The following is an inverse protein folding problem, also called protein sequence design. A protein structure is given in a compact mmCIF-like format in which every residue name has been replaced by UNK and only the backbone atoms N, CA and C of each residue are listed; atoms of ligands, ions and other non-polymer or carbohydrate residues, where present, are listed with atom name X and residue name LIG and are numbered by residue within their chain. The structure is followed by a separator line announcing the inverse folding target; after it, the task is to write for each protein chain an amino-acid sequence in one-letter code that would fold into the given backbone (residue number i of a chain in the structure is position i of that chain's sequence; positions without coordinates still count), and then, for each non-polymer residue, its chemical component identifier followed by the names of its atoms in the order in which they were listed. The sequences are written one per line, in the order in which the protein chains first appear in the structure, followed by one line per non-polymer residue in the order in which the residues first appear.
data_IF_773818411484
#
_entry.id   IF_773818411484
#
_cell.length_a   1.000
_cell.length_b   1.000
_cell.length_c   1.000
_cell.angle_alpha   90.00
_cell.angle_beta   90.00
_cell.angle_gamma   90.00
#
_symmetry.space_group_name_H-M   'P 1'
#
loop_
_entity.id
_entity.type
_entity.pdbx_description
1 polymer ?
#
# COMPACT_ATOMS: atom_id res chain seq x y z
N UNK A 1 25.51 9.76 17.70
CA UNK A 1 25.00 8.84 18.09
C UNK A 1 23.70 8.91 17.12
N UNK A 2 23.17 8.33 16.07
CA UNK A 2 21.91 8.17 15.23
C UNK A 2 21.01 7.80 15.78
N UNK A 3 20.48 7.21 16.78
CA UNK A 3 19.50 6.48 17.41
C UNK A 3 18.88 7.61 18.31
N UNK A 4 17.36 7.03 17.64
CA UNK A 4 16.07 7.49 17.99
C UNK A 4 16.15 6.74 19.05
N UNK A 5 15.70 7.16 20.33
CA UNK A 5 15.19 5.80 21.78
C UNK A 5 14.30 5.12 21.64
N UNK A 6 13.88 4.20 20.80
CA UNK A 6 12.85 2.98 21.11
C UNK A 6 12.58 2.55 22.16
N UNK A 7 11.22 2.73 23.22
CA UNK A 7 11.42 1.85 24.19
C UNK A 7 10.76 0.78 23.84
N UNK A 8 11.86 -0.20 24.48
CA UNK A 8 12.22 -1.57 24.27
C UNK A 8 10.50 -2.16 25.11
N UNK A 9 10.05 -3.02 24.42
CA UNK A 9 9.13 -3.98 25.07
C UNK A 9 9.31 -5.14 25.26
N UNK A 10 9.04 -5.78 27.03
CA UNK A 10 9.31 -6.61 27.69
C UNK A 10 8.96 -7.37 27.98
N UNK A 11 9.02 -7.98 26.81
CA UNK A 11 7.65 -9.29 26.49
C UNK A 11 8.48 -10.43 26.25
N UNK A 12 9.51 -11.30 26.85
CA UNK A 12 10.65 -12.02 26.45
C UNK A 12 9.73 -13.23 25.92
N UNK A 13 8.61 -13.59 24.79
CA UNK A 13 8.60 -14.56 24.37
C UNK A 13 9.66 -14.86 23.47
N UNK A 14 10.33 -16.22 23.39
CA UNK A 14 11.82 -16.22 22.84
C UNK A 14 11.19 -16.47 21.11
N UNK A 15 12.49 -15.78 20.76
CA UNK A 15 12.19 -15.23 19.24
C UNK A 15 12.15 -16.34 18.17
N UNK A 16 11.33 -16.68 17.34
CA UNK A 16 11.56 -17.68 16.76
C UNK A 16 13.17 -17.74 15.44
N UNK A 17 13.49 -18.78 15.26
CA UNK A 17 14.83 -18.84 14.36
C UNK A 17 14.41 -17.82 13.24
N UNK A 18 15.62 -16.72 12.73
CA UNK A 18 15.17 -16.24 11.45
C UNK A 18 14.94 -16.87 10.09
N UNK A 19 15.62 -18.34 10.34
CA UNK A 19 15.21 -19.05 8.77
C UNK A 19 14.23 -20.11 8.83
N UNK A 20 13.61 -19.82 10.10
CA UNK A 20 11.98 -20.08 10.16
C UNK A 20 10.72 -18.95 9.51
N UNK A 21 11.30 -17.95 10.04
CA UNK A 21 10.21 -17.09 9.04
C UNK A 21 10.82 -16.41 7.71
N UNK A 22 11.61 -16.82 7.50
CA UNK A 22 12.05 -16.32 5.86
C UNK A 22 11.55 -17.57 4.74
N UNK A 23 11.93 -17.63 3.78
CA UNK A 23 11.26 -18.29 2.65
C UNK A 23 12.59 -19.23 1.81
N UNK A 24 12.79 -20.05 1.36
CA UNK A 24 13.61 -21.30 1.02
C UNK A 24 15.19 -20.93 0.36
N UNK A 25 15.71 -21.03 0.43
CA UNK A 25 17.14 -20.41 0.37
C UNK A 25 17.22 -20.26 -1.53
N UNK A 26 16.10 -20.96 -2.29
CA UNK A 26 16.07 -20.93 -3.84
C UNK A 26 15.44 -20.05 -4.34
N UNK A 27 14.47 -19.41 -3.27
CA UNK A 27 13.24 -18.41 -3.15
C UNK A 27 14.18 -17.17 -3.27
N UNK A 28 15.00 -16.81 -2.02
CA UNK A 28 15.81 -15.79 -1.33
C UNK A 28 17.01 -15.64 -2.96
N UNK A 29 17.48 -16.61 -3.34
CA UNK A 29 18.52 -16.30 -4.49
C UNK A 29 17.82 -16.15 -5.51
N UNK A 30 16.47 -16.56 -6.16
CA UNK A 30 15.94 -15.61 -7.11
C UNK A 30 15.33 -14.14 -6.82
N UNK A 31 15.16 -13.29 -5.71
CA UNK A 31 15.04 -12.22 -5.88
C UNK A 31 15.71 -11.64 -5.36
N UNK A 32 17.32 -12.24 -4.82
CA UNK A 32 18.41 -11.69 -5.12
C UNK A 32 18.79 -11.58 -7.03
N UNK A 33 18.44 -12.28 -7.53
CA UNK A 33 18.92 -12.23 -9.32
C UNK A 33 17.51 -11.02 -9.53
N UNK A 34 16.34 -11.41 -9.35
CA UNK A 34 15.74 -10.68 -9.87
C UNK A 34 15.67 -8.71 -9.61
N UNK A 35 16.73 -8.58 -8.67
CA UNK A 35 17.03 -7.51 -8.20
C UNK A 35 18.12 -6.57 -8.39
N UNK A 36 18.93 -7.69 -9.46
CA UNK A 36 19.89 -7.32 -9.26
C UNK A 36 21.16 -7.35 -8.80
N UNK A 37 20.92 -7.84 -7.32
CA UNK A 37 21.98 -7.53 -5.93
C UNK A 37 23.24 -8.29 -6.17
N UNK A 38 24.39 -7.22 -6.21
CA UNK A 38 25.84 -7.66 -5.88
C UNK A 38 26.39 -8.29 -4.85
N UNK A 39 25.49 -8.79 -3.90
CA UNK A 39 25.54 -9.54 -2.50
C UNK A 39 24.72 -10.79 -2.73
N UNK A 40 25.71 -12.13 -2.34
CA UNK A 40 24.91 -13.03 -2.21
C UNK A 40 24.89 -13.68 -1.10
N UNK A 41 23.69 -14.75 -1.24
CA UNK A 41 22.78 -15.57 0.18
C UNK A 41 24.13 -15.92 1.29
N UNK A 42 24.88 -16.67 0.99
CA UNK A 42 26.37 -16.75 1.63
C UNK A 42 26.83 -15.43 2.70
N UNK A 43 26.79 -14.06 2.04
CA UNK A 43 27.25 -13.15 2.73
C UNK A 43 26.42 -12.21 3.32
N UNK A 44 25.20 -12.29 2.87
CA UNK A 44 24.02 -12.11 3.70
C UNK A 44 23.85 -12.41 5.17
N UNK A 45 23.30 -13.67 5.15
CA UNK A 45 22.99 -14.34 5.77
C UNK A 45 23.61 -14.28 6.63
N UNK A 46 24.97 -14.32 7.11
CA UNK A 46 24.85 -14.25 8.71
C UNK A 46 25.19 -12.90 9.06
N UNK A 47 25.26 -11.63 8.20
CA UNK A 47 24.73 -10.39 8.59
C UNK A 47 23.64 -10.17 9.49
N UNK A 48 22.37 -10.82 8.11
CA UNK A 48 21.02 -10.55 8.99
C UNK A 48 20.90 -11.52 10.15
N UNK A 49 21.46 -12.31 10.29
CA UNK A 49 21.53 -13.44 11.59
C UNK A 49 22.07 -12.78 12.90
N UNK A 50 23.30 -12.25 12.54
CA UNK A 50 23.51 -11.18 13.89
C UNK A 50 22.75 -10.32 13.90
N UNK A 51 22.54 -9.14 13.09
CA UNK A 51 21.59 -8.43 13.37
C UNK A 51 20.21 -8.96 14.09
N UNK A 52 19.95 -9.84 13.74
CA UNK A 52 17.83 -10.46 14.31
C UNK A 52 18.58 -10.99 15.74
N UNK A 53 19.58 -11.70 15.90
CA UNK A 53 19.49 -12.35 17.02
C UNK A 53 20.10 -11.17 18.57
N UNK A 54 20.91 -9.90 17.74
CA UNK A 54 20.51 -8.90 18.59
C UNK A 54 20.15 -7.91 18.53
N UNK A 55 18.59 -7.78 18.16
CA UNK A 55 17.55 -6.83 18.13
C UNK A 55 17.40 -6.19 19.21
N UNK A 56 17.85 -6.55 20.31
CA UNK A 56 17.02 -6.38 21.84
C UNK A 56 18.17 -5.51 22.39
N UNK A 57 19.21 -5.68 22.02
CA UNK A 57 20.49 -4.80 22.19
C UNK A 57 21.33 -4.43 20.93
N UNK A 58 20.81 -3.71 20.16
CA UNK A 58 21.40 -3.12 19.14
C UNK A 58 22.84 -3.03 19.13
N UNK A 59 23.93 -2.29 20.19
CA UNK A 59 24.97 -2.49 20.87
C UNK A 59 25.96 -3.12 20.51
N UNK A 60 25.35 -4.81 20.36
CA UNK A 60 26.01 -5.88 20.43
C UNK A 60 26.26 -6.05 18.76
N UNK A 61 25.55 -5.62 17.63
CA UNK A 61 25.66 -5.59 16.25
C UNK A 61 27.07 -5.38 15.82
N UNK A 62 27.81 -6.04 15.23
CA UNK A 62 28.84 -6.40 14.60
C UNK A 62 28.80 -6.88 13.08
N UNK A 63 28.97 -5.54 12.12
CA UNK A 63 28.75 -5.18 10.63
C UNK A 63 30.21 -5.38 10.49
N UNK A 64 30.33 -6.78 10.19
CA UNK A 64 31.81 -7.07 9.19
C UNK A 64 32.27 -5.40 7.80
N UNK A 65 33.29 -5.18 8.20
CA UNK A 65 33.92 -3.91 7.68
C UNK A 65 33.98 -3.96 5.78
N UNK A 66 33.31 -5.32 5.54
CA UNK A 66 33.46 -5.37 4.30
C UNK A 66 32.02 -5.43 3.71
N UNK A 67 31.04 -4.81 4.46
CA UNK A 67 29.55 -5.09 4.14
C UNK A 67 29.80 -3.16 3.90
N UNK A 68 29.11 -2.71 2.74
CA UNK A 68 28.58 -1.06 2.82
C UNK A 68 27.43 -0.87 3.67
N UNK A 69 27.17 0.22 3.76
CA UNK A 69 25.61 0.91 4.54
C UNK A 69 25.01 0.31 3.47
N UNK A 70 24.83 0.77 2.19
CA UNK A 70 24.30 0.63 0.99
C UNK A 70 23.82 -0.64 0.85
N UNK A 71 24.67 -1.90 0.79
CA UNK A 71 24.06 -3.33 0.93
C UNK A 71 23.41 -3.56 2.50
N UNK A 72 23.50 -2.68 3.33
CA UNK A 72 22.54 -3.10 4.42
C UNK A 72 20.46 -2.70 3.82
N UNK A 73 21.26 -1.38 2.98
CA UNK A 73 19.60 -1.25 2.71
C UNK A 73 19.01 -2.05 1.37
N UNK A 74 19.89 -2.69 0.38
CA UNK A 74 19.48 -3.82 0.00
C UNK A 74 18.98 -5.14 0.99
N UNK A 75 19.59 -5.09 1.57
CA UNK A 75 19.14 -6.57 2.22
C UNK A 75 17.90 -6.29 3.31
N UNK A 76 17.31 -4.69 3.11
CA UNK A 76 16.16 -4.14 3.63
C UNK A 76 15.16 -4.52 2.76
N UNK A 77 15.32 -3.91 1.26
CA UNK A 77 14.32 -3.81 -0.12
C UNK A 77 14.14 -5.85 -0.06
N UNK A 78 15.12 -6.67 0.02
CA UNK A 78 14.99 -7.91 -0.31
C UNK A 78 13.86 -7.89 1.15
N UNK A 79 13.94 -7.95 2.24
CA UNK A 79 12.69 -8.48 3.14
C UNK A 79 11.48 -7.58 2.87
N UNK A 80 11.59 -6.44 2.69
CA UNK A 80 10.57 -6.00 1.94
C UNK A 80 9.96 -6.83 0.64
N UNK A 81 10.42 -7.22 -0.28
CA UNK A 81 9.90 -8.17 -1.01
C UNK A 81 9.24 -9.22 -0.65
N UNK A 82 10.16 -10.26 0.15
CA UNK A 82 9.87 -11.38 0.44
C UNK A 82 8.43 -10.89 1.49
N UNK A 83 8.18 -10.23 2.34
CA UNK A 83 7.27 -10.32 3.04
C UNK A 83 5.79 -9.80 2.21
N UNK A 84 5.79 -9.11 0.82
CA UNK A 84 4.87 -9.03 -0.35
C UNK A 84 4.90 -9.90 -0.84
N UNK A 85 5.93 -10.83 -1.40
CA UNK A 85 5.33 -12.20 -2.44
C UNK A 85 4.94 -12.55 -1.05
N UNK A 86 5.44 -13.44 0.05
CA UNK A 86 4.54 -14.31 0.65
C UNK A 86 3.39 -13.48 1.69
N UNK A 87 2.90 -12.22 1.31
CA UNK A 87 1.93 -12.07 2.11
C UNK A 87 2.02 -12.23 3.80
N UNK A 88 3.43 -12.45 4.06
CA UNK A 88 3.36 -12.35 5.53
C UNK A 88 3.40 -11.24 6.45
N UNK A 89 2.66 -10.78 7.12
CA UNK A 89 2.40 -10.15 8.20
C UNK A 89 3.58 -10.66 9.90
N UNK A 90 4.79 -10.39 9.39
CA UNK A 90 5.49 -11.12 10.43
C UNK A 90 6.19 -9.56 11.54
N UNK A 91 5.99 -9.59 12.33
CA UNK A 91 6.70 -8.65 13.53
C UNK A 91 7.95 -8.66 13.16
N UNK A 92 8.56 -9.62 13.62
CA UNK A 92 10.29 -10.07 13.67
C UNK A 92 10.56 -9.51 12.62
N UNK A 93 10.28 -9.84 11.43
CA UNK A 93 10.63 -9.37 10.30
C UNK A 93 10.69 -8.13 10.02
N UNK A 94 9.70 -7.13 10.19
CA UNK A 94 9.92 -5.76 10.25
C UNK A 94 10.86 -5.12 11.46
N UNK A 95 11.02 -5.47 12.86
CA UNK A 95 11.80 -5.64 13.60
C UNK A 95 12.95 -5.05 12.69
N UNK A 96 13.11 -6.59 12.00
CA UNK A 96 14.83 -6.42 10.97
C UNK A 96 15.13 -5.74 10.15
N UNK A 97 14.13 -5.38 9.53
CA UNK A 97 13.87 -4.16 8.21
C UNK A 97 14.06 -2.67 8.86
N UNK A 98 13.80 -2.35 10.28
CA UNK A 98 13.87 -1.38 10.85
C UNK A 98 14.97 -1.31 11.50
N UNK A 99 16.11 -2.33 11.94
CA UNK A 99 17.21 -2.02 12.25
C UNK A 99 18.21 -2.47 11.20
N UNK A 100 18.01 -2.50 10.37
CA UNK A 100 19.03 -2.58 8.73
C UNK A 100 18.85 -1.08 8.78
N UNK A 101 18.06 -0.63 8.80
CA UNK A 101 17.70 1.34 8.35
C UNK A 101 18.71 2.03 9.50
N UNK A 102 18.47 1.93 10.80
CA UNK A 102 18.90 2.06 12.01
C UNK A 102 20.72 2.41 11.78
N UNK A 103 21.57 0.55 11.08
CA UNK A 103 22.81 0.18 11.29
C UNK A 103 23.38 0.96 9.56
N UNK A 104 22.17 1.09 8.67
CA UNK A 104 22.55 2.09 7.97
C UNK A 104 23.03 3.46 7.87
N UNK A 105 22.10 3.65 8.43
CA UNK A 105 21.99 5.42 8.88
C UNK A 105 23.31 5.67 9.84
N UNK A 106 23.86 4.66 10.97
CA UNK A 106 24.64 5.06 12.10
C UNK A 106 26.31 4.74 10.64
N UNK A 107 26.04 4.26 10.25
CA UNK A 107 27.14 3.81 8.42
C UNK A 107 27.31 5.09 8.19
N UNK A 108 26.38 6.38 7.94
CA UNK A 108 26.56 7.68 6.85
C UNK A 108 25.60 7.00 5.67
N UNK A 109 24.71 6.42 5.60
CA UNK A 109 23.82 6.37 3.91
C UNK A 109 23.04 7.23 3.90
N UNK A 110 22.95 7.86 3.77
CA UNK A 110 22.07 9.02 3.41
C UNK A 110 20.42 8.38 2.79
N UNK A 111 20.37 7.98 2.36
CA UNK A 111 19.13 7.00 2.16
C UNK A 111 18.34 6.51 3.64
N UNK A 112 19.17 5.59 3.86
CA UNK A 112 18.63 5.64 5.90
C UNK A 112 18.51 6.73 6.68
N UNK A 113 19.29 7.90 6.36
CA UNK A 113 18.88 8.86 7.26
C UNK A 113 17.89 9.63 6.79
N UNK A 114 17.83 9.82 6.17
CA UNK A 114 16.64 10.84 5.09
C UNK A 114 15.48 9.82 5.71
N UNK A 115 15.33 8.63 5.53
CA UNK A 115 14.19 8.01 5.94
C UNK A 115 14.11 7.63 7.42
N UNK A 116 14.80 8.00 8.44
CA UNK A 116 14.77 8.18 9.80
C UNK A 116 14.28 9.20 10.13
N UNK A 117 14.84 10.41 9.40
CA UNK A 117 14.28 11.95 9.94
C UNK A 117 12.89 12.36 9.58
N UNK A 118 12.42 11.70 8.22
CA UNK A 118 11.43 11.87 7.77
C UNK A 118 10.20 10.93 8.97
N UNK A 119 10.83 9.51 9.52
CA UNK A 119 9.86 8.80 10.32
C UNK A 119 9.59 9.83 11.48
N UNK A 120 11.04 10.59 11.67
CA UNK A 120 10.82 11.11 13.27
C UNK A 120 9.74 12.14 13.16
N UNK A 121 9.69 13.09 11.91
CA UNK A 121 8.51 14.03 11.61
C UNK A 121 7.24 13.48 11.65
N UNK A 122 7.00 12.13 10.67
CA UNK A 122 5.10 12.21 10.69
C UNK A 122 5.32 11.35 12.21
N UNK A 123 6.14 10.76 13.05
CA UNK A 123 5.81 10.35 14.97
C UNK A 123 5.37 11.39 15.52
N UNK A 124 5.71 12.47 15.33
CA UNK A 124 5.55 14.03 15.69
C UNK A 124 3.88 14.34 15.16
N UNK A 125 3.69 14.09 14.36
CA UNK A 125 2.28 14.53 13.58
C UNK A 125 1.65 13.83 14.23
N UNK A 126 1.47 12.55 14.35
CA UNK A 126 0.66 11.75 14.68
C UNK A 126 0.18 11.92 15.95
N UNK A 127 0.93 12.63 16.83
CA UNK A 127 1.21 13.05 18.28
C UNK A 127 1.34 11.37 18.98
N UNK A 128 2.05 10.62 18.31
CA UNK A 128 2.86 8.77 18.99
C UNK A 128 3.68 9.19 19.70
N UNK A 129 4.44 10.30 20.14
CA UNK A 129 5.51 10.59 21.39
C UNK A 129 4.80 11.35 22.34
N UNK A 130 5.06 11.22 23.49
CA UNK A 130 5.19 12.37 24.77
C UNK A 130 5.98 13.24 24.19
N UNK A 131 5.42 14.03 24.57
CA UNK A 131 6.42 15.46 24.30
C UNK A 131 6.86 15.84 25.22
N UNK A 132 7.98 15.43 25.74
CA UNK A 132 9.43 15.61 26.38
C UNK A 132 10.55 16.74 26.16
N UNK A 133 11.56 17.02 26.49
CA UNK A 133 12.40 17.47 26.14
C UNK A 133 13.65 16.83 25.07
N UNK A 134 13.74 15.44 25.42
CA UNK A 134 14.13 14.60 24.39
C UNK A 134 13.53 14.60 23.31
N UNK A 135 12.25 14.08 23.01
CA UNK A 135 11.36 14.52 21.80
C UNK A 135 11.65 15.58 21.17
N UNK A 136 11.40 16.72 21.73
CA UNK A 136 11.94 17.80 20.96
C UNK A 136 12.84 17.98 20.38
N UNK A 137 14.07 17.46 20.81
CA UNK A 137 15.35 17.42 20.27
C UNK A 137 15.78 16.82 19.43
N UNK A 138 15.43 15.51 19.47
CA UNK A 138 14.83 14.60 18.17
C UNK A 138 14.41 15.02 16.81
N UNK A 139 13.59 15.57 17.46
CA UNK A 139 12.82 17.01 16.03
C UNK A 139 13.51 17.39 15.53
N UNK A 140 14.04 18.23 16.18
CA UNK A 140 14.74 19.19 16.34
C UNK A 140 16.19 18.92 15.71
N UNK A 141 17.02 17.44 15.47
CA UNK A 141 18.16 17.01 14.39
C UNK A 141 17.57 16.37 13.66
N UNK A 142 16.22 16.08 13.55
CA UNK A 142 15.61 15.23 12.17
C UNK A 142 15.67 16.99 11.43
N UNK A 143 14.99 17.60 11.76
CA UNK A 143 14.88 18.59 10.54
C UNK A 143 16.33 19.69 10.64
N UNK A 144 17.16 19.37 11.09
CA UNK A 144 18.63 20.14 10.73
C UNK A 144 18.85 18.84 9.68
N UNK A 145 18.93 17.39 9.89
CA UNK A 145 19.22 16.72 8.95
C UNK A 145 18.60 16.82 7.54
N UNK A 146 17.48 16.77 7.62
CA UNK A 146 16.51 17.22 6.45
C UNK A 146 17.17 18.40 5.52
N UNK A 147 17.37 19.40 6.15
CA UNK A 147 18.19 20.44 6.05
C UNK A 147 18.95 20.75 5.11
N UNK A 148 20.19 19.68 5.65
CA UNK A 148 21.80 19.37 5.68
C UNK A 148 21.40 18.45 3.97
N UNK A 149 20.53 17.28 3.98
CA UNK A 149 20.30 16.45 2.67
C UNK A 149 19.90 17.51 1.44
N UNK A 150 19.27 18.50 2.23
CA UNK A 150 18.36 19.08 0.88
C UNK A 150 19.06 19.99 0.36
N UNK A 151 20.38 20.89 1.36
CA UNK A 151 21.57 21.39 0.31
C UNK A 151 21.88 20.46 -0.27
N UNK A 152 22.57 19.56 0.21
CA UNK A 152 23.18 17.84 -0.71
C UNK A 152 22.28 18.03 -1.97
N UNK A 153 21.15 18.08 -2.12
CA UNK A 153 20.22 17.62 -3.36
C UNK A 153 20.48 16.19 -2.75
N UNK A 154 20.11 15.59 -2.09
CA UNK A 154 19.98 14.48 -1.99
C UNK A 154 18.54 13.58 -2.40
N UNK A 155 18.22 12.62 -2.85
CA UNK A 155 17.19 13.01 -4.23
C UNK A 155 16.25 12.26 -2.94
N UNK A 156 16.16 11.64 -2.44
CA UNK A 156 15.35 10.54 -1.63
C UNK A 156 14.71 11.63 -0.62
N UNK A 157 15.57 13.07 -0.29
CA UNK A 157 14.91 13.80 0.60
C UNK A 157 13.78 14.73 -0.21
N UNK A 158 13.66 14.74 -1.50
CA UNK A 158 12.70 15.70 -2.34
C UNK A 158 11.56 14.64 -2.60
N UNK A 159 11.61 13.37 -2.54
CA UNK A 159 10.80 12.39 -2.84
C UNK A 159 10.05 11.94 -1.30
N UNK A 160 10.85 12.18 -0.48
CA UNK A 160 10.01 11.97 1.08
C UNK A 160 9.20 13.33 1.16
N UNK A 161 9.96 14.33 1.09
CA UNK A 161 9.09 15.64 1.63
C UNK A 161 7.80 15.72 0.67
N UNK A 162 7.60 15.26 -0.68
CA UNK A 162 6.73 15.33 -1.34
C UNK A 162 6.17 14.23 -0.87
N UNK A 163 5.72 13.31 -0.59
CA UNK A 163 5.25 12.30 -0.30
C UNK A 163 4.63 12.77 1.72
N UNK A 164 5.22 13.25 2.28
CA UNK A 164 4.50 14.18 3.32
C UNK A 164 3.99 15.27 3.25
N UNK A 165 4.09 15.86 2.53
CA UNK A 165 3.54 17.08 1.98
C UNK A 165 1.72 16.51 1.32
N UNK A 166 2.19 15.46 0.54
CA UNK A 166 0.81 14.91 0.28
C UNK A 166 -0.38 14.52 1.04
N UNK A 167 0.47 13.76 1.91
CA UNK A 167 -0.58 13.28 3.27
C UNK A 167 -1.15 14.46 3.96
N UNK A 168 -0.76 15.71 4.54
CA UNK A 168 -0.88 17.11 4.75
C UNK A 168 -1.93 17.69 3.76
N UNK A 169 -1.54 16.85 2.73
CA UNK A 169 -3.18 17.76 1.69
C UNK A 169 -2.50 18.97 1.24
N UNK A 170 -1.26 19.51 1.59
CA UNK A 170 -0.44 20.44 0.59
C UNK A 170 0.19 20.39 -0.61
N UNK A 171 -1.15 19.92 -1.34
CA UNK A 171 -0.63 19.46 -2.84
C UNK A 171 0.14 19.97 -4.01
N UNK A 172 0.09 21.40 -3.72
CA UNK A 172 1.23 22.19 -4.49
C UNK A 172 2.46 21.99 -4.55
N UNK A 173 2.80 22.41 -3.17
CA UNK A 173 4.29 21.82 -2.37
C UNK A 173 4.80 20.34 -3.14
N UNK A 174 4.05 19.15 -2.60
CA UNK A 174 3.65 18.13 -3.10
C UNK A 174 4.41 17.92 -4.47
N UNK A 175 3.86 18.19 -5.12
CA UNK A 175 4.44 18.35 -6.34
C UNK A 175 5.86 19.03 -6.72
N UNK A 176 5.84 20.78 -6.28
CA UNK A 176 7.23 20.91 -6.47
C UNK A 176 8.56 20.04 -5.99
N UNK A 177 8.30 19.13 -5.39
CA UNK A 177 9.39 18.26 -4.65
C UNK A 177 9.80 17.01 -5.22
N UNK A 178 8.47 16.49 -5.60
CA UNK A 178 8.53 15.42 -6.68
C UNK A 178 9.27 16.12 -7.85
N UNK A 179 9.01 16.94 -8.34
CA UNK A 179 9.32 17.89 -9.70
C UNK A 179 10.76 17.88 -9.68
N UNK A 180 11.44 18.65 -8.11
CA UNK A 180 12.93 18.13 -7.95
C UNK A 180 13.49 17.20 -7.33
N UNK A 181 12.89 15.57 -7.31
CA UNK A 181 12.95 14.97 -7.52
C UNK A 181 13.32 13.99 -8.62
N UNK A 182 12.83 14.60 -9.83
CA UNK A 182 12.85 14.23 -11.17
C UNK A 182 13.79 14.92 -12.06
N UNK A 183 14.24 16.16 -11.55
CA UNK A 183 15.35 16.88 -12.03
C UNK A 183 16.70 16.13 -11.41
N UNK A 184 16.89 15.42 -10.44
CA UNK A 184 17.74 14.43 -10.29
C UNK A 184 18.07 13.08 -10.56
N UNK A 185 17.01 12.63 -10.54
CA UNK A 185 16.60 11.33 -10.91
C UNK A 185 15.55 11.07 -11.66
N UNK A 186 15.38 10.84 -12.73
CA UNK A 186 14.18 10.25 -13.92
C UNK A 186 13.83 8.85 -13.99
N UNK A 187 14.69 8.03 -14.07
CA UNK A 187 15.10 6.54 -15.20
C UNK A 187 15.08 5.33 -13.39
N UNK A 188 14.85 6.07 -12.26
CA UNK A 188 15.04 5.08 -11.54
C UNK A 188 13.49 4.74 -11.18
N UNK A 189 13.57 3.00 -10.46
CA UNK A 189 12.47 2.66 -9.29
C UNK A 189 11.56 3.64 -9.04
N UNK A 190 12.53 4.47 -7.95
CA UNK A 190 12.04 5.43 -6.89
C UNK A 190 10.76 6.47 -7.69
N UNK A 191 12.07 7.15 -9.44
CA UNK A 191 11.15 8.15 -10.22
C UNK A 191 9.79 6.99 -10.74
N UNK A 192 9.74 5.93 -10.71
CA UNK A 192 8.28 5.11 -11.38
C UNK A 192 7.70 5.12 -9.90
N UNK A 193 8.02 5.43 -8.60
CA UNK A 193 7.13 5.67 -7.75
C UNK A 193 6.36 7.35 -7.85
N UNK A 194 7.42 8.09 -7.69
CA UNK A 194 7.13 9.40 -8.27
C UNK A 194 6.23 9.88 -9.47
N UNK A 195 6.41 8.89 -10.68
CA UNK A 195 5.50 9.34 -11.63
C UNK A 195 3.98 8.38 -10.97
N UNK A 196 3.98 7.42 -10.33
CA UNK A 196 2.66 6.82 -9.83
C UNK A 196 2.42 8.17 -8.81
N UNK A 197 3.14 9.00 -7.98
CA UNK A 197 2.27 10.25 -7.50
C UNK A 197 1.92 11.25 -8.04
N UNK A 198 2.71 11.86 -8.72
CA UNK A 198 1.98 12.73 -9.79
C UNK A 198 0.58 12.22 -10.19
N UNK A 199 0.87 10.95 -11.13
CA UNK A 199 -0.24 10.28 -12.06
C UNK A 199 -1.53 10.11 -11.31
N UNK A 200 -1.56 10.28 -9.89
CA UNK A 200 -2.51 9.79 -8.63
C UNK A 200 -3.11 10.94 -8.37
N UNK A 201 -2.18 12.61 -8.44
CA UNK A 201 -2.94 13.76 -7.92
C UNK A 201 -3.23 14.40 -9.53
N UNK A 202 -2.85 14.11 -10.65
CA UNK A 202 -4.06 14.94 -11.53
C UNK A 202 -5.11 13.88 -12.02
N UNK A 203 -5.14 12.78 -11.87
CA UNK A 203 -6.30 11.83 -11.60
C UNK A 203 -7.37 12.43 -10.22
N UNK A 204 -6.90 12.35 -9.34
CA UNK A 204 -7.74 12.43 -8.33
C UNK A 204 -8.25 13.73 -7.68
N UNK A 205 -7.12 14.88 -7.60
CA UNK A 205 -8.18 16.25 -8.00
C UNK A 205 -8.93 16.94 -8.60
N UNK A 206 -9.69 17.62 -8.09
CA UNK A 206 -10.82 18.39 -8.99
C UNK A 206 -10.52 19.37 -9.81
N UNK A 207 -11.43 19.47 -10.72
CA UNK A 207 -11.14 20.49 -12.00
C UNK A 207 -11.09 21.97 -11.49
N UNK A 208 -9.87 22.84 -11.88
CA UNK A 208 -9.28 22.78 -13.20
C UNK A 208 -7.83 22.28 -12.54
N UNK A 209 -7.30 21.24 -11.84
CA UNK A 209 -6.33 20.41 -11.74
C UNK A 209 -5.98 19.22 -12.47
N UNK A 210 -7.74 18.67 -12.24
CA UNK A 210 -7.65 17.39 -13.10
C UNK A 210 -7.19 17.53 -14.08
N UNK A 211 -5.91 16.39 -14.82
CA UNK A 211 -5.88 15.95 -16.34
C UNK A 211 -5.97 14.99 -16.11
N UNK A 212 -6.24 14.24 -17.06
CA UNK A 212 -6.71 12.72 -17.55
C UNK A 212 -5.42 12.28 -18.56
N UNK A 213 -5.05 13.14 -19.74
CA UNK A 213 -3.72 12.91 -20.18
C UNK A 213 -2.83 13.14 -19.30
N UNK A 214 -2.23 14.02 -18.56
CA UNK A 214 -1.29 13.79 -18.01
C UNK A 214 -0.80 12.55 -16.87
N UNK A 215 -1.68 12.57 -16.30
CA UNK A 215 -2.31 11.08 -15.19
C UNK A 215 -2.01 10.00 -16.16
N UNK A 216 -2.53 9.66 -17.85
CA UNK A 216 -2.41 8.53 -18.19
C UNK A 216 -0.94 8.38 -18.61
N UNK A 217 -0.11 9.68 -18.87
CA UNK A 217 1.36 9.96 -18.98
C UNK A 217 2.40 9.25 -17.90
N UNK A 218 1.72 9.48 -16.61
CA UNK A 218 2.61 9.72 -15.52
C UNK A 218 2.50 7.76 -14.98
N UNK A 219 1.00 7.55 -15.33
CA UNK A 219 0.80 5.86 -14.80
C UNK A 219 2.05 5.39 -15.58
N UNK A 220 2.11 5.42 -17.32
CA UNK A 220 2.70 4.72 -18.46
C UNK A 220 3.94 4.88 -17.92
N UNK A 221 4.60 5.81 -17.71
CA UNK A 221 6.51 5.89 -17.17
C UNK A 221 6.20 5.62 -16.11
N UNK A 222 5.49 4.89 -14.95
CA UNK A 222 5.46 4.63 -13.28
C UNK A 222 5.42 3.01 -14.02
N UNK A 223 4.61 2.51 -14.84
CA UNK A 223 4.99 0.58 -15.11
C UNK A 223 6.21 0.77 -16.29
N UNK A 224 7.20 1.55 -17.04
CA UNK A 224 7.89 1.30 -17.44
C UNK A 224 9.11 1.34 -16.70
N UNK A 225 9.27 2.03 -15.67
CA UNK A 225 10.80 1.97 -14.65
C UNK A 225 9.74 1.12 -13.61
N UNK A 226 9.09 0.09 -13.27
CA UNK A 226 8.77 -0.46 -11.76
C UNK A 226 8.23 -1.93 -12.32
N UNK A 227 8.68 -2.91 -12.16
CA UNK A 227 8.38 -4.08 -12.57
C UNK A 227 7.73 -4.66 -11.54
N UNK A 228 6.25 -4.67 -11.55
CA UNK A 228 5.08 -5.21 -11.07
C UNK A 228 5.10 -5.16 -9.41
N UNK A 229 5.75 -4.24 -8.84
CA UNK A 229 5.63 -3.91 -7.50
C UNK A 229 4.49 -3.07 -6.98
N UNK A 230 4.13 -2.49 -5.83
CA UNK A 230 2.74 -1.76 -5.63
C UNK A 230 2.20 -0.85 -6.25
N UNK A 231 3.44 0.46 -6.61
CA UNK A 231 2.63 1.49 -7.39
C UNK A 231 2.45 0.91 -8.85
N UNK A 232 3.74 0.49 -9.32
CA UNK A 232 2.68 -0.05 -10.76
C UNK A 232 1.57 -0.75 -10.74
N UNK A 233 1.13 -1.82 -9.74
CA UNK A 233 0.09 -2.23 -9.83
C UNK A 233 -1.21 -1.54 -9.58
N UNK A 234 -0.97 -0.44 -9.02
CA UNK A 234 -1.88 0.72 -8.92
C UNK A 234 -1.76 1.58 -10.21
N UNK A 235 -0.73 1.77 -10.73
CA UNK A 235 -0.83 2.45 -11.96
C UNK A 235 -1.60 1.73 -12.92
N UNK A 236 -1.38 0.42 -13.07
CA UNK A 236 -2.64 -0.36 -14.21
C UNK A 236 -3.54 -0.46 -13.76
N UNK A 237 -4.28 -0.14 -11.99
CA UNK A 237 -5.33 -0.18 -11.95
C UNK A 237 -6.24 1.32 -12.52
N UNK A 238 -5.21 2.53 -12.60
CA UNK A 238 -5.67 3.82 -12.42
C UNK A 238 -6.05 3.75 -14.51
N UNK A 239 -4.90 3.48 -14.69
CA UNK A 239 -4.76 3.16 -16.17
C UNK A 239 -6.08 2.33 -16.71
N UNK A 240 -6.63 1.33 -16.13
CA UNK A 240 -7.68 0.98 -16.50
C UNK A 240 -9.35 1.88 -16.85
N UNK A 241 -9.04 2.33 -15.25
CA UNK A 241 -10.14 3.44 -15.12
C UNK A 241 -10.59 4.36 -16.28
N UNK A 242 -9.35 5.14 -16.31
CA UNK A 242 -9.15 6.12 -17.82
C UNK A 242 -9.83 5.28 -19.03
N UNK A 243 -9.47 4.25 -19.35
CA UNK A 243 -9.72 3.64 -20.36
C UNK A 243 -11.39 3.13 -20.47
N UNK A 244 -12.05 2.83 -19.09
CA UNK A 244 -13.75 2.01 -19.33
C UNK A 244 -14.43 2.61 -19.79
N UNK A 245 -14.31 3.91 -20.27
CA UNK A 245 -15.28 4.41 -21.62
C UNK A 245 -14.52 4.37 -22.82
N UNK A 246 -13.70 4.78 -23.25
CA UNK A 246 -12.91 5.11 -24.34
C UNK A 246 -12.49 3.59 -25.33
N UNK A 247 -12.02 2.45 -24.21
CA UNK A 247 -11.83 1.24 -24.95
C UNK A 247 -11.78 0.09 -23.81
N UNK A 248 -13.11 -0.22 -23.08
CA UNK A 248 -12.99 -0.88 -22.20
C UNK A 248 -12.17 -2.76 -22.19
N UNK A 249 -12.05 -2.84 -23.82
CA UNK A 249 -11.19 -3.94 -23.95
C UNK A 249 -9.34 -3.50 -23.26
N UNK A 250 -9.09 -2.77 -23.16
CA UNK A 250 -7.93 -2.16 -22.89
C UNK A 250 -7.79 -1.38 -21.18
N UNK A 251 -9.13 -1.54 -20.75
CA UNK A 251 -9.44 -1.12 -19.54
C UNK A 251 -9.20 -2.44 -18.39
N UNK A 252 -10.13 -3.32 -19.31
CA UNK A 252 -9.67 -4.46 -19.14
C UNK A 252 -8.94 -5.46 -18.81
N UNK A 253 -7.72 -5.36 -19.79
CA UNK A 253 -6.32 -5.99 -19.48
C UNK A 253 -5.28 -5.42 -18.84
N UNK A 254 -5.52 -4.26 -18.23
CA UNK A 254 -5.52 -2.86 -17.22
C UNK A 254 -5.47 -4.16 -15.70
N UNK A 255 -7.01 -3.67 -15.81
CA UNK A 255 -7.29 -4.17 -14.54
C UNK A 255 -7.03 -5.81 -14.34
N UNK A 256 -6.79 -6.39 -15.02
CA UNK A 256 -6.64 -7.78 -14.91
C UNK A 256 -5.18 -8.07 -14.65
N UNK A 257 -4.41 -7.38 -15.03
CA UNK A 257 -3.13 -7.41 -14.17
C UNK A 257 -2.78 -6.88 -13.21
N UNK A 258 -3.50 -5.80 -12.35
CA UNK A 258 -3.67 -5.49 -10.97
C UNK A 258 -4.33 -6.30 -10.55
N UNK A 259 -5.43 -6.72 -11.02
CA UNK A 259 -6.35 -8.14 -10.16
C UNK A 259 -5.31 -9.61 -9.93
N UNK A 260 -4.34 -9.41 -10.76
CA UNK A 260 -3.55 -11.07 -10.72
C UNK A 260 -2.61 -11.14 -9.70
N UNK A 261 -2.22 -9.79 -9.14
CA UNK A 261 -1.54 -9.13 -7.77
C UNK A 261 -2.40 -8.62 -6.70
N UNK A 262 -3.42 -8.93 -6.87
CA UNK A 262 -4.19 -9.23 -5.28
C UNK A 262 -4.57 -7.72 -5.25
N UNK A 263 -4.34 -6.68 -6.10
CA UNK A 263 -5.12 -5.41 -5.97
C UNK A 263 -6.56 -5.49 -5.89
N UNK A 264 -6.84 -5.54 -4.43
CA UNK A 264 -8.58 -5.68 -4.25
C UNK A 264 -9.69 -5.33 -4.64
N UNK A 265 -9.35 -4.06 -5.29
CA UNK A 265 -10.38 -2.85 -6.06
C UNK A 265 -10.72 -3.43 -7.35
N UNK A 266 -9.40 -3.75 -7.76
CA UNK A 266 -9.72 -4.45 -9.02
C UNK A 266 -10.90 -5.20 -9.26
N UNK A 267 -11.17 -5.85 -8.18
CA UNK A 267 -12.30 -7.19 -8.82
C UNK A 267 -13.35 -6.58 -8.81
N UNK A 268 -14.18 -5.52 -7.83
CA UNK A 268 -15.22 -5.12 -8.47
C UNK A 268 -15.24 -4.11 -9.39
N UNK A 269 -14.60 -3.79 -9.83
CA UNK A 269 -14.15 -3.04 -11.19
C UNK A 269 -14.03 -3.60 -12.55
N UNK A 270 -13.73 -5.07 -12.46
CA UNK A 270 -13.43 -6.29 -13.36
C UNK A 270 -14.89 -6.75 -13.59
N UNK A 271 -15.72 -6.60 -12.25
CA UNK A 271 -17.16 -7.51 -12.17
C UNK A 271 -18.36 -6.32 -12.68
N UNK A 272 -17.69 -5.01 -12.58
CA UNK A 272 -18.83 -4.04 -13.10
C UNK A 272 -18.68 -4.05 -14.55
N UNK A 273 -17.12 -3.77 -14.95
CA UNK A 273 -16.57 -3.66 -16.28
C UNK A 273 -17.75 -5.20 -17.19
N UNK A 274 -17.74 -6.34 -16.74
CA UNK A 274 -18.42 -7.52 -17.43
C UNK A 274 -19.47 -7.53 -17.38
N UNK A 275 -20.14 -7.09 -15.78
CA UNK A 275 -21.97 -6.70 -15.87
C UNK A 275 -21.82 -5.97 -16.94
N UNK A 276 -21.25 -4.64 -17.37
CA UNK A 276 -22.08 -3.49 -17.62
C UNK A 276 -22.01 -2.71 -19.10
N UNK A 277 -20.66 -3.39 -19.40
CA UNK A 277 -19.94 -3.08 -20.23
C UNK A 277 -20.42 -4.49 -21.63
N UNK A 278 -19.52 -5.90 -21.18
CA UNK A 278 -19.72 -6.90 -21.78
C UNK A 278 -20.64 -7.57 -21.93
N UNK A 279 -22.09 -7.31 -20.66
CA UNK A 279 -22.75 -7.96 -20.39
C UNK A 279 -22.65 -9.73 -20.18
N UNK A 280 -21.24 -9.88 -19.59
CA UNK A 280 -21.00 -11.33 -19.67
C UNK A 280 -21.15 -11.54 -17.86
N UNK A 281 -22.50 -11.51 -17.55
CA UNK A 281 -23.20 -12.37 -16.14
C UNK A 281 -22.43 -13.27 -15.55
N UNK A 282 -21.91 -14.30 -16.19
CA UNK A 282 -21.68 -15.43 -15.36
C UNK A 282 -19.86 -15.17 -14.40
N UNK A 283 -19.75 -14.62 -16.11
CA UNK A 283 -17.63 -13.92 -15.33
C UNK A 283 -17.85 -12.71 -14.59
N UNK A 284 -18.68 -11.56 -14.31
CA UNK A 284 -18.68 -10.70 -13.62
C UNK A 284 -19.21 -11.66 -12.22
N UNK A 285 -20.04 -12.40 -12.17
CA UNK A 285 -20.00 -12.90 -10.47
C UNK A 285 -19.19 -13.58 -10.24
N UNK A 286 -18.06 -14.22 -11.24
CA UNK A 286 -16.97 -14.89 -10.27
C UNK A 286 -15.55 -14.05 -10.25
N UNK A 287 -15.63 -12.55 -10.79
CA UNK A 287 -14.77 -11.99 -10.08
C UNK A 287 -15.73 -11.06 -8.84
N UNK A 288 -17.10 -10.65 -8.93
CA UNK A 288 -17.59 -10.64 -7.57
C UNK A 288 -17.36 -11.61 -6.48
N UNK A 289 -17.46 -12.84 -6.67
CA UNK A 289 -17.16 -14.12 -5.81
C UNK A 289 -15.96 -13.97 -4.98
N UNK A 290 -14.60 -13.46 -6.12
CA UNK A 290 -13.15 -13.41 -5.81
C UNK A 290 -13.00 -12.01 -4.51
N UNK A 291 -13.88 -10.73 -4.82
CA UNK A 291 -14.02 -9.75 -3.79
C UNK A 291 -14.43 -10.17 -2.73
N UNK A 292 -15.66 -11.00 -2.70
CA UNK A 292 -16.39 -11.11 -1.37
C UNK A 292 -15.25 -11.67 -0.75
N UNK A 293 -14.86 -13.26 -1.18
CA UNK A 293 -14.07 -13.96 -0.12
C UNK A 293 -12.96 -13.16 -0.08
N UNK A 294 -12.01 -12.45 -0.80
CA UNK A 294 -10.88 -11.93 -0.10
C UNK A 294 -10.91 -10.93 1.21
N UNK A 295 -11.91 -10.28 0.64
CA UNK A 295 -12.53 -8.60 1.73
C UNK A 295 -13.98 -8.80 2.47
N UNK A 296 -14.18 -9.72 2.34
CA UNK A 296 -15.90 -9.48 1.98
C UNK A 296 -16.43 -7.74 1.35
N UNK A 297 -15.67 -7.20 0.32
CA UNK A 297 -15.96 -6.64 -0.23
C UNK A 297 -17.95 -6.35 -0.59
N UNK A 298 -18.77 -5.25 -0.21
CA UNK A 298 -20.00 -4.85 -0.20
C UNK A 298 -20.38 -4.52 -1.67
N UNK A 299 -19.58 -3.58 -2.58
CA UNK A 299 -19.28 -3.53 -3.72
C UNK A 299 -19.67 -4.76 -4.67
N UNK A 300 -19.13 -5.69 -4.10
CA UNK A 300 -19.00 -6.84 -5.16
C UNK A 300 -20.50 -7.69 -4.56
N UNK A 301 -20.68 -7.61 -3.57
CA UNK A 301 -22.28 -8.31 -2.92
C UNK A 301 -22.99 -7.75 -3.85
N UNK A 302 -23.18 -6.55 -3.91
CA UNK A 302 -23.84 -5.62 -4.71
C UNK A 302 -23.84 -6.19 -6.24
N UNK A 303 -23.13 -6.24 -6.50
CA UNK A 303 -22.49 -6.78 -7.86
C UNK A 303 -23.62 -8.22 -8.29
N UNK A 304 -23.01 -9.21 -7.32
CA UNK A 304 -23.53 -10.37 -7.32
C UNK A 304 -25.00 -10.54 -7.59
N UNK A 305 -25.69 -9.67 -6.77
CA UNK A 305 -27.27 -9.60 -6.44
C UNK A 305 -28.23 -9.27 -7.84
N UNK A 306 -27.07 -8.02 -8.73
CA UNK A 306 -27.52 -7.59 -9.58
C UNK A 306 -27.21 -8.42 -10.90
N UNK A 307 -26.24 -9.17 -10.86
CA UNK A 307 -25.61 -10.18 -11.98
C UNK A 307 -27.55 -11.69 -11.81
N UNK A 308 -27.49 -11.97 -10.52
CA UNK A 308 -28.25 -13.21 -10.34
C UNK A 308 -29.61 -12.36 -10.64
N UNK A 309 -30.06 -11.26 -10.53
CA UNK A 309 -31.50 -10.62 -10.76
C UNK A 309 -31.20 -10.47 -12.30
N UNK A 310 -30.71 -10.11 -13.11
CA UNK A 310 -30.36 -10.14 -14.42
C UNK A 310 -30.33 -11.25 -15.63
N UNK A 311 -30.00 -12.37 -14.44
CA UNK A 311 -30.02 -14.12 -15.01
C UNK A 311 -31.02 -14.27 -14.62
N UNK A 312 -32.00 -14.02 -13.52
CA UNK A 312 -33.71 -14.60 -13.44
C UNK A 312 -33.14 -16.04 -12.31
N UNK A 313 -31.42 -15.78 -11.64
CA UNK A 313 -31.46 -16.53 -10.71
C UNK A 313 -32.25 -16.81 -8.96
N UNK A 314 -33.49 -16.29 -9.01
CA UNK A 314 -33.97 -15.51 -8.03
C UNK A 314 -33.49 -16.43 -6.63
N UNK A 315 -33.07 -17.65 -6.67
CA UNK A 315 -32.67 -18.30 -4.99
C UNK A 315 -31.28 -17.55 -4.57
N UNK A 316 -30.64 -17.41 -5.95
CA UNK A 316 -28.91 -17.11 -5.66
C UNK A 316 -29.02 -15.43 -5.24
N UNK A 317 -30.33 -15.14 -5.64
CA UNK A 317 -30.94 -13.44 -5.64
C UNK A 317 -30.88 -12.96 -4.32
N UNK A 318 -31.58 -13.77 -3.68
CA UNK A 318 -32.66 -13.71 -2.46
C UNK A 318 -31.39 -14.28 -1.34
N UNK A 319 -30.73 -15.43 -1.51
CA UNK A 319 -29.66 -15.54 -0.25
C UNK A 319 -28.33 -14.26 -0.44
N UNK A 320 -27.90 -13.62 -1.42
CA UNK A 320 -27.05 -12.21 -1.36
C UNK A 320 -27.94 -10.98 -0.91
N UNK A 321 -29.21 -11.05 -0.85
CA UNK A 321 -30.02 -9.77 -0.35
C UNK A 321 -30.17 -10.16 1.14
N UNK A 322 -30.28 -11.53 1.71
CA UNK A 322 -30.52 -11.78 2.63
C UNK A 322 -28.94 -11.14 3.64
N UNK A 323 -28.10 -11.97 3.02
CA UNK A 323 -26.49 -11.32 3.07
C UNK A 323 -26.45 -9.76 3.64
N UNK A 324 -27.10 -8.82 2.81
CA UNK A 324 -27.30 -7.41 2.72
C UNK A 324 -27.94 -6.62 3.54
N UNK A 325 -29.10 -7.93 3.76
CA UNK A 325 -30.04 -7.50 4.90
C UNK A 325 -29.41 -7.14 6.05
N UNK A 326 -28.61 -8.37 6.60
CA UNK A 326 -27.77 -8.60 8.11
C UNK A 326 -26.48 -7.60 8.52
N UNK A 327 -26.10 -7.61 7.14
CA UNK A 327 -25.06 -6.21 7.27
C UNK A 327 -25.65 -4.80 7.39
N UNK A 328 -27.25 -4.44 6.66
CA UNK A 328 -27.39 -3.64 7.17
C UNK A 328 -28.18 -3.09 8.94
N UNK A 329 -28.42 -4.20 9.29
CA UNK A 329 -28.84 -4.60 10.37
C UNK A 329 -27.96 -3.66 11.57
N UNK A 330 -26.35 -4.83 11.62
CA UNK A 330 -25.90 -4.74 11.95
C UNK A 330 -25.04 -3.16 11.90
N UNK A 331 -24.95 -1.95 11.11
CA UNK A 331 -24.45 -0.97 10.71
C UNK A 331 -25.52 -0.10 11.09
N UNK A 332 -26.73 -0.08 11.67
CA UNK A 332 -27.73 0.36 11.65
C UNK A 332 -27.79 0.10 13.71
N UNK A 333 -27.23 -0.95 14.71
CA UNK A 333 -26.95 -1.32 15.38
C UNK A 333 -25.69 -0.15 15.86
N UNK A 334 -24.96 -0.33 15.27
CA UNK A 334 -23.87 0.87 15.33
C UNK A 334 -24.22 2.00 15.60
N UNK A 335 -25.16 2.75 14.88
CA UNK A 335 -25.34 4.29 14.49
C UNK A 335 -26.48 4.03 15.95
N UNK A 336 -27.30 3.18 16.32
CA UNK A 336 -28.72 3.41 17.43
C UNK A 336 -27.65 3.59 18.62
N UNK A 337 -26.47 2.15 18.33
CA UNK A 337 -26.08 2.44 20.15
C UNK A 337 -25.10 3.01 20.35
N UNK A 338 -24.89 4.12 19.30
CA UNK A 338 -23.61 5.50 19.56
C UNK A 338 -22.49 4.46 20.07
N UNK A 339 -22.28 3.32 19.31
CA UNK A 339 -21.13 2.42 19.75
C UNK A 339 -19.47 3.23 18.92
N UNK A 340 -19.03 3.83 19.58
CA UNK A 340 -17.45 4.31 19.17
C UNK A 340 -17.32 3.50 18.17
N UNK A 341 -17.24 3.85 16.48
CA UNK A 341 -16.39 3.17 15.68
C UNK A 341 -14.79 3.91 15.81
N UNK A 342 -14.18 2.92 15.81
CA UNK A 342 -12.45 3.07 15.96
C UNK A 342 -12.57 4.78 14.52
N UNK A 343 -11.42 5.41 14.85
CA UNK A 343 -10.92 6.53 13.91
C UNK A 343 -10.37 5.96 12.69
N UNK A 344 -9.95 5.01 12.91
CA UNK A 344 -9.60 4.20 11.39
C UNK A 344 -10.92 3.47 10.53
N UNK A 345 -11.15 3.16 10.94
CA UNK A 345 -12.79 2.48 10.57
C UNK A 345 -14.16 3.59 9.99
N UNK A 346 -14.01 5.18 10.20
CA UNK A 346 -15.08 5.90 10.15
C UNK A 346 -15.39 6.07 9.13
N UNK A 347 -14.58 6.12 8.08
CA UNK A 347 -14.31 6.84 6.24
C UNK A 347 -15.06 5.41 5.63
N UNK A 348 -14.95 4.12 5.69
CA UNK A 348 -15.06 2.63 5.31
C UNK A 348 -16.22 2.58 6.01
N UNK A 349 -16.87 2.97 7.01
CA UNK A 349 -18.35 2.76 7.93
C UNK A 349 -19.23 3.62 6.93
N UNK A 350 -18.92 4.62 6.84
CA UNK A 350 -19.74 5.77 6.14
C UNK A 350 -20.18 5.65 4.89
N UNK A 351 -18.95 4.95 4.33
CA UNK A 351 -18.70 4.70 2.77
C UNK A 351 -20.01 3.73 2.80
N UNK A 352 -20.00 2.55 3.73
CA UNK A 352 -20.69 0.87 4.06
C UNK A 352 -21.94 1.53 3.70
N UNK A 353 -22.20 2.56 4.48
CA UNK A 353 -23.73 2.77 4.96
C UNK A 353 -24.60 3.21 3.57
N UNK A 354 -23.60 4.81 3.13
CA UNK A 354 -24.27 5.42 2.03
C UNK A 354 -24.56 4.10 0.95
N UNK A 355 -23.71 3.47 0.80
CA UNK A 355 -23.53 2.41 -0.19
C UNK A 355 -25.19 1.28 -0.33
N UNK A 356 -25.43 0.95 1.14
CA UNK A 356 -26.37 0.05 1.43
C UNK A 356 -27.80 0.99 1.58
N UNK A 357 -27.29 2.04 1.88
CA UNK A 357 -28.44 2.89 2.04
C UNK A 357 -29.14 3.17 0.11
N UNK A 358 -28.41 3.83 -0.61
CA UNK A 358 -28.28 3.72 -1.83
C UNK A 358 -29.23 2.57 -2.54
N UNK A 359 -28.53 1.43 -2.19
CA UNK A 359 -28.56 -0.20 -2.50
C UNK A 359 -30.41 0.23 -2.43
N UNK A 360 -30.57 -0.05 -0.57
CA UNK A 360 -31.77 -0.20 -0.59
C UNK A 360 -33.04 0.48 -1.07
N UNK A 361 -32.84 1.76 -1.08
CA UNK A 361 -32.95 3.03 -2.09
C UNK A 361 -33.94 2.70 -3.40
N UNK A 362 -32.27 2.33 -4.22
CA UNK A 362 -32.73 2.62 -5.53
C UNK A 362 -33.48 1.19 -6.39
N UNK A 363 -33.37 0.13 -5.79
CA UNK A 363 -33.52 -1.56 -6.28
C UNK A 363 -35.19 -1.77 -5.81
N UNK A 364 -35.75 -1.15 -5.67
CA UNK A 364 -37.32 -1.66 -5.38
C UNK A 364 -37.79 -2.33 -6.29
N UNK A 365 -38.07 -2.40 -7.55
CA UNK A 365 -38.46 -2.51 -8.67
C UNK A 365 -37.77 -4.22 -8.59
N UNK A 366 -36.41 -4.23 -8.57
CA UNK A 366 -35.82 -5.81 -8.44
C UNK A 366 -36.40 -6.56 -7.18
N UNK A 367 -37.00 -5.92 -5.87
CA UNK A 367 -36.73 -6.51 -4.61
C UNK A 367 -38.88 -7.36 -5.28
N UNK A 368 -39.55 -6.23 -5.72
CA UNK A 368 -41.02 -6.85 -6.04
C UNK A 368 -40.71 -7.95 -6.95
N UNK A 369 -39.90 -7.85 -7.89
CA UNK A 369 -39.61 -9.14 -8.96
C UNK A 369 -39.22 -10.59 -8.38
N UNK A 370 -37.89 -10.37 -7.17
CA UNK A 370 -37.85 -11.31 -6.52
C UNK A 370 -38.86 -11.72 -5.64
N UNK A 371 -39.53 -11.14 -4.59
CA UNK A 371 -41.15 -11.82 -3.79
C UNK A 371 -41.87 -12.49 -4.83
N UNK A 372 -42.00 -12.14 -6.04
CA UNK A 372 -42.80 -12.78 -6.50
C UNK A 372 -42.27 -14.31 -7.59
N UNK A 373 -41.01 -14.21 -7.07
CA UNK A 373 -40.29 -15.78 -7.77
C UNK A 373 -39.49 -16.32 -7.36
N UNK A 374 -39.34 -16.10 -6.03
CA UNK A 374 -38.53 -16.92 -4.82
C UNK A 374 -40.07 -16.97 -3.86
#
# INVERSE_FOLDING_TARGET
MLRFVRLASTSIKARPELQSILPSKRTINRILFDNDSPITYSKMMPVLQNIYNNLSQPSKIEIPTSVKSSDLMVFRKLLTSIRSVTQSANKNLLDLENELVEQAAERGDLDAITMLAYEKVRENLRQETVVDKAAKEDLAHANKLIKELTELKHPLVFKMAGDLAFEKKVYATAVDYWQQFLELEDDTIEAGHVYYSLGYYFFSQPPPIQDFNKAKQYFQKCIQLTDLDLHSTKAHYYLGQLYLDKNPQVAKYFMEISASKSLLESFASLGFLEMNKFKNYDIAIEWFKLGVEANKDLLCLIGQFDCYIKMKQWRAADQVLRNLKELRSKVNDVKRNKKAVPDSMKESFHVNDSLLTSFFQGRKEEFELLQQNV
#
